data_IF_080701075467
#
_entry.id   IF_080701075467
#
_cell.length_a   1.000
_cell.length_b   1.000
_cell.length_c   1.000
_cell.angle_alpha   90.00
_cell.angle_beta   90.00
_cell.angle_gamma   90.00
#
_symmetry.space_group_name_H-M   'P 1'
#
loop_
_entity.id
_entity.type
_entity.pdbx_description
1 polymer ?
#
# COMPACT_ATOMS: atom_id res chain seq x y z
N UNK A 1 22.67 6.13 -26.03
CA UNK A 1 23.27 7.54 -24.75
C UNK A 1 22.46 6.26 -23.99
N UNK A 2 23.56 6.38 -22.51
CA UNK A 2 23.21 6.08 -21.42
C UNK A 2 23.01 7.08 -20.38
N UNK A 3 22.23 8.18 -20.38
CA UNK A 3 22.29 9.41 -19.49
C UNK A 3 21.24 8.74 -19.27
N UNK A 4 21.03 8.79 -17.26
CA UNK A 4 19.76 8.25 -16.67
C UNK A 4 18.94 9.69 -16.84
N UNK A 5 17.53 9.35 -17.17
CA UNK A 5 16.95 10.49 -16.83
C UNK A 5 16.46 10.85 -15.51
N UNK A 6 16.98 11.79 -15.07
CA UNK A 6 16.24 12.46 -13.76
C UNK A 6 15.00 13.58 -13.52
N UNK A 7 14.40 13.29 -12.82
CA UNK A 7 13.55 13.97 -11.93
C UNK A 7 13.61 15.00 -11.21
N UNK A 8 13.27 16.71 -11.24
CA UNK A 8 13.89 17.48 -10.27
C UNK A 8 13.47 17.05 -8.94
N UNK A 9 13.00 16.11 -8.29
CA UNK A 9 12.94 15.32 -7.13
C UNK A 9 13.86 14.41 -6.70
N UNK A 10 14.88 14.25 -7.63
CA UNK A 10 16.19 13.17 -7.69
C UNK A 10 17.24 14.49 -8.01
N UNK A 11 17.27 15.20 -8.26
CA UNK A 11 18.14 16.36 -8.19
C UNK A 11 18.58 17.57 -6.54
N UNK A 12 20.18 17.85 -6.86
CA UNK A 12 20.05 18.46 -5.48
C UNK A 12 19.44 20.17 -5.85
N UNK A 13 19.02 20.82 -4.79
CA UNK A 13 18.24 22.26 -4.99
C UNK A 13 19.10 23.16 -5.90
N UNK A 14 20.62 23.21 -5.73
CA UNK A 14 21.31 23.92 -6.65
C UNK A 14 21.07 24.28 -7.90
N UNK A 15 20.68 22.94 -8.87
CA UNK A 15 20.43 22.28 -9.93
C UNK A 15 19.14 22.83 -10.48
N UNK A 16 18.14 23.17 -9.68
CA UNK A 16 16.77 23.16 -9.99
C UNK A 16 16.60 24.66 -10.22
N UNK A 17 17.30 25.54 -10.30
CA UNK A 17 17.51 26.93 -10.77
C UNK A 17 17.90 27.06 -12.30
N UNK A 18 19.35 26.58 -12.32
CA UNK A 18 19.82 26.52 -13.63
C UNK A 18 19.67 25.76 -14.81
N UNK A 19 19.34 24.18 -14.18
CA UNK A 19 18.24 22.94 -15.12
C UNK A 19 17.14 22.69 -15.45
N UNK A 20 16.64 22.92 -14.39
CA UNK A 20 14.90 22.95 -14.39
C UNK A 20 14.05 23.80 -14.68
N UNK A 21 13.46 24.11 -15.82
CA UNK A 21 12.11 24.82 -16.77
C UNK A 21 10.92 24.67 -15.57
N UNK A 22 10.58 26.06 -14.99
CA UNK A 22 9.83 26.51 -14.25
C UNK A 22 8.65 25.37 -14.47
N UNK A 23 7.89 24.82 -15.25
CA UNK A 23 6.73 24.21 -15.33
C UNK A 23 6.87 22.82 -15.28
N UNK A 24 8.32 22.33 -15.50
CA UNK A 24 8.60 20.91 -14.84
C UNK A 24 8.17 20.36 -13.08
N UNK A 25 8.34 21.37 -12.60
CA UNK A 25 8.15 21.15 -11.10
C UNK A 25 6.84 21.00 -10.70
N UNK A 26 5.85 21.96 -11.38
CA UNK A 26 4.29 21.76 -11.41
C UNK A 26 3.89 20.10 -12.36
N UNK A 27 4.45 19.89 -13.45
CA UNK A 27 4.12 18.84 -13.38
C UNK A 27 4.84 18.01 -12.75
N UNK A 28 5.88 17.79 -12.69
CA UNK A 28 6.60 16.36 -11.28
C UNK A 28 5.03 16.77 -10.47
N UNK A 29 5.33 17.84 -9.55
CA UNK A 29 4.20 17.80 -8.26
C UNK A 29 2.86 17.35 -8.95
N UNK A 30 2.18 17.45 -10.01
CA UNK A 30 0.69 16.88 -10.01
C UNK A 30 1.24 15.25 -10.27
N UNK A 31 2.18 14.58 -10.99
CA UNK A 31 2.80 13.37 -10.95
C UNK A 31 3.01 12.62 -9.61
N UNK A 32 3.63 13.30 -8.52
CA UNK A 32 3.59 12.79 -7.37
C UNK A 32 2.25 12.49 -6.75
N UNK A 33 1.05 13.91 -7.33
CA UNK A 33 0.03 13.42 -6.63
C UNK A 33 -0.88 12.29 -6.96
N UNK A 34 -0.79 12.13 -8.43
CA UNK A 34 -1.33 11.22 -8.85
C UNK A 34 -0.76 9.97 -8.41
N UNK A 35 0.52 9.80 -8.02
CA UNK A 35 1.19 8.54 -7.47
C UNK A 35 0.95 7.99 -5.93
N UNK A 36 0.59 9.13 -5.54
CA UNK A 36 0.31 9.40 -4.08
C UNK A 36 -1.44 8.66 -4.03
N UNK A 37 -2.48 9.46 -4.57
CA UNK A 37 -3.74 8.92 -4.93
C UNK A 37 -4.24 7.58 -5.14
N UNK A 38 -3.38 7.16 -6.27
CA UNK A 38 -3.62 5.75 -6.99
C UNK A 38 -3.12 4.70 -6.07
N UNK A 39 -1.52 5.13 -5.45
CA UNK A 39 -1.06 4.02 -4.47
C UNK A 39 -2.02 3.59 -3.30
N UNK A 40 -2.61 5.18 -2.87
CA UNK A 40 -3.00 4.63 -1.59
C UNK A 40 -4.39 4.04 -1.61
N UNK A 41 -5.30 4.05 -2.97
CA UNK A 41 -6.70 3.41 -3.41
C UNK A 41 -5.95 2.41 -3.85
N UNK A 42 -5.00 1.55 -4.26
CA UNK A 42 -4.48 0.32 -4.76
C UNK A 42 -4.62 -0.38 -3.39
N UNK A 43 -3.55 0.28 -2.17
CA UNK A 43 -3.39 -0.24 -1.19
C UNK A 43 -4.62 -0.37 -0.16
N UNK A 44 -6.05 0.36 -0.09
CA UNK A 44 -6.96 0.00 0.69
C UNK A 44 -7.51 -1.36 -0.37
N UNK A 45 -7.72 -1.36 -1.81
CA UNK A 45 -8.27 -2.34 -2.35
C UNK A 45 -7.78 -3.53 -2.16
N UNK A 46 -6.23 -3.74 -1.66
CA UNK A 46 -5.54 -4.97 -1.78
C UNK A 46 -6.06 -5.09 0.20
N UNK A 47 -5.60 -4.75 0.98
CA UNK A 47 -6.15 -4.67 2.15
C UNK A 47 -7.71 -5.66 2.50
N UNK A 48 -8.70 -4.86 1.52
CA UNK A 48 -10.00 -5.55 1.33
C UNK A 48 -10.29 -6.94 0.86
N UNK A 49 -9.21 -6.88 -0.14
CA UNK A 49 -8.83 -8.19 -0.29
C UNK A 49 -8.20 -9.27 0.13
N UNK A 50 -7.34 -9.12 1.43
CA UNK A 50 -6.86 -9.72 1.96
C UNK A 50 -7.75 -10.16 3.27
N UNK A 51 -8.66 -9.30 3.63
CA UNK A 51 -9.82 -9.03 4.82
C UNK A 51 -10.98 -10.07 4.03
N UNK A 52 -11.02 -10.68 2.88
CA UNK A 52 -11.89 -11.06 1.96
C UNK A 52 -11.18 -12.63 2.05
N UNK A 53 -9.85 -12.49 1.33
CA UNK A 53 -9.02 -13.78 1.63
C UNK A 53 -8.74 -14.95 2.63
N UNK A 54 -8.94 -13.97 3.53
CA UNK A 54 -8.52 -14.49 5.10
C UNK A 54 -10.06 -15.38 5.73
N UNK A 55 -11.34 -14.79 5.66
CA UNK A 55 -12.09 -15.17 5.78
C UNK A 55 -12.82 -16.10 4.58
N UNK A 56 -12.71 -16.34 3.59
CA UNK A 56 -12.66 -17.06 2.71
C UNK A 56 -11.95 -18.58 3.29
N UNK A 57 -10.68 -18.47 3.26
CA UNK A 57 -9.44 -19.37 3.55
C UNK A 57 -9.82 -20.22 5.07
N UNK A 58 -10.81 -18.76 5.99
CA UNK A 58 -10.96 -19.66 7.13
C UNK A 58 -12.49 -20.61 7.14
N UNK A 59 -13.11 -20.58 6.38
CA UNK A 59 -14.71 -20.90 6.30
C UNK A 59 -14.55 -22.41 5.06
N UNK A 60 -13.99 -21.92 3.56
CA UNK A 60 -13.89 -22.99 2.84
C UNK A 60 -13.21 -24.05 2.77
N UNK A 61 -11.71 -23.40 3.42
CA UNK A 61 -10.49 -24.75 2.55
C UNK A 61 -10.34 -25.36 4.09
N UNK A 62 -10.29 -26.70 3.70
CA UNK A 62 -10.95 -27.90 4.92
C UNK A 62 -9.55 -28.96 3.77
N UNK A 63 -9.17 -29.04 2.47
CA UNK A 63 -8.25 -30.05 1.94
C UNK A 63 -6.69 -29.40 1.96
N UNK A 64 -5.50 -30.37 1.62
CA UNK A 64 -4.42 -29.86 1.26
C UNK A 64 -4.09 -28.95 0.05
N UNK A 65 -4.38 -29.54 -1.11
CA UNK A 65 -4.54 -28.21 -2.35
C UNK A 65 -5.19 -27.00 -2.35
N UNK A 66 -6.09 -27.13 -1.84
CA UNK A 66 -6.81 -25.71 -1.31
C UNK A 66 -6.30 -25.07 -0.77
N UNK A 67 -5.29 -25.73 0.64
CA UNK A 67 -4.30 -25.04 1.33
C UNK A 67 -3.44 -24.20 0.65
N UNK A 68 -2.95 -24.78 -0.14
CA UNK A 68 -1.67 -24.49 -1.12
C UNK A 68 -2.38 -22.95 -1.71
N UNK A 69 -2.96 -23.54 -2.37
CA UNK A 69 -3.40 -22.23 -3.90
C UNK A 69 -4.15 -21.17 -3.00
N UNK A 70 -4.59 -21.60 -2.24
CA UNK A 70 -5.06 -19.91 -1.03
C UNK A 70 -3.98 -19.48 -0.26
N UNK A 71 -2.57 -20.52 -0.12
CA UNK A 71 -1.40 -19.26 0.49
C UNK A 71 -0.51 -18.76 -0.80
N UNK A 72 -0.76 -19.43 -1.95
CA UNK A 72 0.16 -18.66 -3.07
C UNK A 72 -1.13 -17.34 -3.46
N UNK A 73 -2.28 -17.59 -3.67
CA UNK A 73 -2.90 -15.98 -3.21
C UNK A 73 -2.71 -15.23 -2.45
N UNK A 74 -3.03 -15.95 -1.48
CA UNK A 74 -2.15 -14.54 -0.08
C UNK A 74 -1.11 -13.68 -0.41
N UNK A 75 0.20 -14.75 -0.77
CA UNK A 75 1.94 -14.52 -0.69
C UNK A 75 1.39 -12.99 -1.53
N UNK A 76 0.86 -13.38 -2.74
CA UNK A 76 0.30 -12.32 -4.13
C UNK A 76 -0.08 -11.06 -3.82
N UNK A 77 -1.33 -11.26 -2.80
CA UNK A 77 -1.94 -10.23 -2.26
C UNK A 77 -0.77 -9.14 -1.63
N UNK A 78 -0.30 -10.18 -0.93
CA UNK A 78 0.84 -9.37 0.15
C UNK A 78 2.11 -8.88 -0.17
N UNK A 79 2.64 -9.02 -1.85
CA UNK A 79 3.55 -8.67 -2.32
C UNK A 79 2.54 -7.25 -3.30
N UNK A 80 1.43 -7.54 -3.75
CA UNK A 80 0.85 -6.41 -3.71
C UNK A 80 0.68 -5.10 -2.90
N UNK A 81 0.66 -5.17 -1.68
CA UNK A 81 0.43 -4.07 -0.62
C UNK A 81 1.49 -3.81 -0.17
N UNK A 82 2.95 -4.54 -0.02
CA UNK A 82 4.23 -4.25 -0.14
C UNK A 82 4.58 -3.02 -0.95
N UNK A 83 4.16 -3.36 -2.74
CA UNK A 83 4.81 -2.46 -3.64
C UNK A 83 4.20 -1.06 -3.83
N UNK A 84 2.61 -1.31 -3.30
CA UNK A 84 1.68 0.04 -2.93
C UNK A 84 2.51 0.92 -2.15
N UNK A 85 2.65 -0.01 -0.76
CA UNK A 85 2.88 0.62 0.58
C UNK A 85 4.40 1.25 -0.04
N UNK A 86 5.95 0.79 -0.78
CA UNK A 86 7.12 1.06 -1.10
C UNK A 86 6.74 2.87 -2.89
N UNK A 87 5.66 2.27 -3.33
CA UNK A 87 5.50 3.15 -4.16
C UNK A 87 4.94 4.68 -3.79
N UNK A 88 4.12 4.43 -2.37
CA UNK A 88 3.43 5.88 -1.38
C UNK A 88 4.83 6.59 -0.94
N UNK A 89 5.27 5.56 -0.47
CA UNK A 89 6.61 6.09 0.57
C UNK A 89 7.43 6.55 -0.07
N UNK A 90 7.93 6.24 -1.66
CA UNK A 90 9.04 6.88 -2.37
C UNK A 90 8.18 8.17 -2.97
N UNK A 91 7.22 8.14 -3.56
CA UNK A 91 6.27 9.37 -3.63
C UNK A 91 6.17 10.29 -2.81
N UNK A 92 6.00 9.91 -1.69
CA UNK A 92 6.24 10.72 0.01
C UNK A 92 7.53 11.76 -0.04
N UNK A 93 8.37 11.09 -0.17
CA UNK A 93 9.58 11.17 -0.29
C UNK A 93 10.31 11.94 -1.02
N UNK A 94 9.47 12.22 -2.75
CA UNK A 94 9.97 13.08 -3.70
C UNK A 94 9.15 14.22 -3.53
N UNK A 95 7.83 14.23 -3.41
CA UNK A 95 7.24 15.39 -2.70
C UNK A 95 7.82 16.52 -1.53
N UNK A 96 7.82 15.22 -0.58
CA UNK A 96 8.46 16.24 0.65
C UNK A 96 10.14 17.16 -0.19
N UNK A 97 10.56 16.54 -1.14
CA UNK A 97 11.99 17.29 -1.96
C UNK A 97 11.56 18.36 -2.46
N UNK A 98 10.36 18.27 -3.29
CA UNK A 98 9.87 19.34 -3.95
C UNK A 98 9.19 20.44 -3.64
N UNK A 99 8.05 20.33 -2.24
CA UNK A 99 7.39 21.00 -1.26
C UNK A 99 7.18 21.43 -0.39
N UNK A 100 8.55 20.57 0.41
CA UNK A 100 8.87 20.61 1.45
C UNK A 100 7.77 19.83 2.58
N UNK A 101 8.89 18.74 3.52
CA UNK A 101 7.48 18.48 4.26
C UNK A 101 6.80 18.66 5.29
N UNK A 102 6.84 20.04 5.56
CA UNK A 102 5.44 20.97 6.30
C UNK A 102 4.52 21.27 5.72
N UNK A 103 4.76 21.51 4.00
CA UNK A 103 3.83 21.57 3.33
C UNK A 103 2.58 20.52 2.82
N UNK A 104 2.94 19.51 3.26
CA UNK A 104 2.34 17.79 2.61
C UNK A 104 0.95 18.15 3.08
N UNK A 105 0.10 17.97 2.34
CA UNK A 105 -1.12 18.02 2.61
C UNK A 105 -1.32 16.19 3.31
N UNK A 106 -0.49 15.14 2.86
CA UNK A 106 -0.66 13.61 2.63
C UNK A 106 0.46 13.58 3.70
N UNK A 107 -0.56 12.73 4.41
CA UNK A 107 0.22 11.86 5.66
C UNK A 107 1.57 10.92 5.34
N UNK A 108 2.64 10.92 5.94
CA UNK A 108 3.61 9.89 5.90
C UNK A 108 2.68 8.73 6.40
N UNK A 109 2.61 7.35 5.34
CA UNK A 109 2.29 5.88 5.68
C UNK A 109 3.17 5.44 6.24
N UNK A 110 3.01 4.95 7.83
CA UNK A 110 4.00 4.03 8.65
C UNK A 110 3.51 2.54 8.43
N UNK A 111 4.50 1.55 8.71
CA UNK A 111 4.01 0.08 8.81
C UNK A 111 2.89 -0.04 9.96
N UNK A 112 2.95 0.71 10.77
CA UNK A 112 1.46 0.31 11.71
C UNK A 112 -0.01 0.76 10.86
N UNK A 113 0.27 1.72 9.98
CA UNK A 113 -0.97 2.10 8.89
C UNK A 113 -1.47 1.15 8.27
N UNK A 114 -0.53 0.10 7.74
CA UNK A 114 -0.73 -0.76 6.81
C UNK A 114 -1.42 -2.09 7.82
N UNK A 115 -2.35 -1.76 7.84
CA UNK A 115 -3.44 -2.55 8.49
C UNK A 115 -4.70 -3.43 7.94
N UNK A 116 -5.49 -4.78 8.04
CA UNK A 116 -6.82 -4.48 8.29
C UNK A 116 -7.70 -3.30 8.67
N UNK A 117 -8.57 -3.07 7.87
CA UNK A 117 -9.72 -2.07 8.08
C UNK A 117 -10.35 -1.88 9.57
N UNK A 118 -10.13 -3.45 10.30
CA UNK A 118 -11.23 -3.87 11.36
C UNK A 118 -10.30 -4.08 12.42
N UNK A 119 -10.15 -3.20 13.61
CA UNK A 119 -9.58 -3.14 14.62
C UNK A 119 -9.31 -4.46 15.49
N UNK A 120 -9.02 -5.69 15.13
CA UNK A 120 -8.79 -6.71 15.57
C UNK A 120 -7.79 -7.95 15.43
N UNK A 121 -6.80 -7.34 15.16
CA UNK A 121 -5.51 -8.47 14.40
C UNK A 121 -5.95 -8.51 13.09
N UNK A 122 -5.06 -9.59 12.29
CA UNK A 122 -5.54 -10.39 10.95
C UNK A 122 -6.41 -11.59 11.05
N UNK A 123 -7.61 -11.24 11.39
CA UNK A 123 -9.36 -12.46 11.68
C UNK A 123 -9.79 -11.93 10.91
N UNK A 124 -10.58 -13.20 10.27
CA UNK A 124 -11.76 -13.14 9.09
C UNK A 124 -12.98 -12.23 10.07
N UNK A 125 -13.45 -11.81 9.38
CA UNK A 125 -14.55 -10.91 9.21
C UNK A 125 -15.92 -11.82 9.49
N UNK A 126 -16.69 -11.74 10.91
CA UNK A 126 -17.91 -12.56 10.48
C UNK A 126 -17.79 -13.62 11.62
N UNK A 127 -16.86 -14.23 12.07
CA UNK A 127 -16.68 -15.71 12.60
C UNK A 127 -17.04 -15.36 13.96
N UNK A 128 -18.60 -15.15 14.53
CA UNK A 128 -19.05 -15.46 15.72
C UNK A 128 -18.54 -16.87 16.30
N UNK A 129 -17.80 -17.35 17.45
CA UNK A 129 -17.64 -18.84 17.80
C UNK A 129 -19.00 -19.83 17.69
N UNK A 130 -19.63 -20.73 16.96
CA UNK A 130 -20.13 -20.93 17.69
C UNK A 130 -19.69 -21.70 18.73
N UNK A 131 -20.29 -21.62 19.92
CA UNK A 131 -19.50 -22.20 21.50
C UNK A 131 -20.44 -23.70 21.30
N UNK A 132 -19.54 -24.57 20.98
CA UNK A 132 -20.32 -25.75 21.21
C UNK A 132 -20.92 -26.28 22.41
N UNK A 133 -22.02 -26.22 22.72
CA UNK A 133 -22.90 -26.26 23.94
C UNK A 133 -22.26 -27.97 24.40
N UNK A 134 -21.64 -27.83 25.24
CA UNK A 134 -21.38 -29.05 25.74
C UNK A 134 -22.64 -30.28 25.83
N UNK A 135 -23.35 -31.15 24.98
CA UNK A 135 -24.24 -32.29 25.30
C UNK A 135 -23.86 -32.91 27.06
N UNK A 136 -24.46 -32.76 27.54
CA UNK A 136 -24.21 -33.33 28.97
C UNK A 136 -24.96 -34.54 28.70
N UNK A 137 -24.03 -35.80 29.21
CA UNK A 137 -24.90 -37.03 29.23
C UNK A 137 -26.27 -37.20 29.99
#
# INVERSE_FOLDING_TARGET
>A
EDIPLCLPSALPEAYHVEGCRPALFEIEQKLREGQLRNSLNQLRNHLHMKSRLLTYRTTNVAHQGAVTRSKAIFNRNQKQIDHCTSKYQTAWVAMGKLVGEDRLKWRKLEKGDVRLMDSGADRAIGIMRKKNGKRSK
#
